data_IF_341787976574
#
_entry.id   IF_341787976574
#
_cell.length_a   1.000
_cell.length_b   1.000
_cell.length_c   1.000
_cell.angle_alpha   90.00
_cell.angle_beta   90.00
_cell.angle_gamma   90.00
#
_symmetry.space_group_name_H-M   'P 1'
#
loop_
_entity.id
_entity.type
_entity.pdbx_description
1 polymer ?
#
# COMPACT_ATOMS: atom_id res chain seq x y z
N UNK A 1 8.63 11.28 4.76
CA UNK A 1 7.77 10.57 6.26
C UNK A 1 7.65 9.13 6.05
N UNK A 2 7.21 8.35 6.96
CA UNK A 2 7.26 7.01 6.72
C UNK A 2 5.86 6.54 5.65
N UNK A 3 6.19 5.53 5.02
CA UNK A 3 5.03 5.08 4.28
C UNK A 3 5.06 3.30 4.78
N UNK A 4 3.87 2.77 5.53
CA UNK A 4 3.59 1.65 6.02
C UNK A 4 3.47 0.63 4.82
N UNK A 5 3.40 -0.70 4.88
CA UNK A 5 3.02 -1.89 4.22
C UNK A 5 2.87 -3.04 5.28
N UNK A 6 1.68 -3.25 5.65
CA UNK A 6 1.30 -4.62 6.40
C UNK A 6 1.56 -6.21 5.93
N UNK A 7 1.28 -6.98 6.69
CA UNK A 7 1.55 -8.55 6.16
C UNK A 7 0.16 -9.13 5.82
N UNK A 8 -0.83 -8.53 5.64
CA UNK A 8 -1.66 -9.04 5.45
C UNK A 8 -2.48 -10.09 3.98
N UNK A 9 -2.85 -10.96 4.34
CA UNK A 9 -2.95 -11.78 3.23
C UNK A 9 -4.23 -12.11 2.41
N UNK A 10 -4.84 -10.94 1.48
CA UNK A 10 -5.98 -11.46 1.03
C UNK A 10 -6.07 -11.70 -0.54
N UNK A 11 -6.32 -12.61 -0.88
CA UNK A 11 -6.68 -13.27 -2.11
C UNK A 11 -7.56 -12.31 -3.15
N UNK A 12 -7.01 -11.89 -3.91
CA UNK A 12 -7.83 -11.47 -5.07
C UNK A 12 -6.91 -11.73 -6.69
N UNK A 13 -7.84 -12.60 -7.09
CA UNK A 13 -7.58 -13.14 -8.79
C UNK A 13 -6.33 -13.70 -8.82
N UNK A 14 -6.88 -14.70 -7.84
CA UNK A 14 -4.63 -15.52 -8.00
C UNK A 14 -3.91 -14.55 -7.34
N UNK A 15 -3.54 -13.56 -6.92
CA UNK A 15 -2.70 -12.95 -5.89
C UNK A 15 -3.11 -12.74 -4.65
N UNK A 16 -1.85 -12.73 -4.10
CA UNK A 16 -2.17 -12.25 -2.34
C UNK A 16 -1.91 -10.77 -2.33
N UNK A 17 -2.52 -9.89 -1.94
CA UNK A 17 -2.61 -8.34 -2.00
C UNK A 17 -1.96 -8.22 -0.14
N UNK A 18 -1.56 -6.95 -0.21
CA UNK A 18 -1.62 -5.79 1.29
C UNK A 18 -1.68 -4.81 1.27
N UNK A 19 -2.38 -4.38 2.62
CA UNK A 19 -2.21 -2.88 2.30
C UNK A 19 -1.03 -1.87 2.58
N UNK A 20 -0.73 -0.81 1.55
CA UNK A 20 0.23 0.17 1.92
C UNK A 20 -1.01 1.57 1.78
N UNK A 21 -0.05 2.60 2.90
CA UNK A 21 -0.71 3.74 3.01
C UNK A 21 0.68 4.58 3.70
N UNK A 22 0.33 5.82 4.52
CA UNK A 22 1.54 6.45 4.76
C UNK A 22 0.51 7.95 5.40
N UNK A 23 1.21 8.47 6.10
CA UNK A 23 0.49 9.92 6.84
C UNK A 23 0.10 10.72 6.27
N UNK A 24 0.35 11.27 4.68
CA UNK A 24 -0.01 11.43 3.27
C UNK A 24 -0.75 11.24 2.77
N UNK A 25 -1.43 11.88 1.80
CA UNK A 25 -1.44 11.42 0.50
C UNK A 25 -0.12 11.63 -0.77
N UNK A 26 0.39 12.53 -0.36
CA UNK A 26 1.45 12.81 -0.87
C UNK A 26 2.68 11.83 -1.14
N UNK A 27 2.81 11.72 0.56
CA UNK A 27 3.59 10.47 0.30
C UNK A 27 3.57 9.25 0.01
N UNK A 28 2.14 8.73 0.27
CA UNK A 28 1.34 7.44 -0.79
C UNK A 28 1.70 7.70 -1.74
N UNK A 29 1.50 8.29 -2.72
CA UNK A 29 1.40 8.73 -4.39
C UNK A 29 2.69 8.77 -4.61
N UNK A 30 3.81 9.28 -4.15
CA UNK A 30 5.27 9.31 -4.49
C UNK A 30 5.76 8.00 -3.83
N UNK A 31 5.56 6.89 -3.08
CA UNK A 31 6.16 5.88 -2.92
C UNK A 31 5.25 5.02 -3.98
N UNK A 32 3.67 4.85 -4.37
CA UNK A 32 3.13 4.36 -5.27
C UNK A 32 4.25 4.48 -6.73
N UNK A 33 4.47 5.99 -6.84
CA UNK A 33 5.07 6.02 -8.51
C UNK A 33 6.77 5.32 -8.52
N UNK A 34 7.22 5.41 -7.45
CA UNK A 34 8.40 4.76 -7.14
C UNK A 34 8.72 3.55 -7.42
N UNK A 35 7.52 2.18 -6.78
CA UNK A 35 7.01 1.11 -7.11
C UNK A 35 6.58 0.68 -8.15
N UNK A 36 6.41 1.35 -9.03
CA UNK A 36 5.49 1.12 -10.65
C UNK A 36 3.63 1.45 -10.32
N UNK A 37 3.38 1.29 -9.25
CA UNK A 37 2.18 1.09 -9.21
C UNK A 37 1.26 2.50 -9.78
N UNK A 38 0.15 2.76 -10.70
CA UNK A 38 -0.91 3.22 -11.22
C UNK A 38 -1.92 4.32 -9.87
N UNK A 39 -1.51 5.42 -9.72
CA UNK A 39 -2.23 6.08 -8.99
C UNK A 39 -3.71 6.27 -9.28
N UNK A 40 -4.34 5.29 -10.16
CA UNK A 40 -5.69 5.04 -9.89
C UNK A 40 -6.18 4.38 -9.18
N UNK A 41 -5.57 3.59 -8.61
CA UNK A 41 -5.80 2.34 -7.73
C UNK A 41 -5.70 2.77 -6.24
N UNK A 42 -5.58 3.87 -6.21
CA UNK A 42 -5.85 4.34 -4.84
C UNK A 42 -7.25 4.47 -4.55
N UNK A 43 -7.22 3.72 -3.21
CA UNK A 43 -8.43 3.59 -2.43
C UNK A 43 -8.83 4.78 -1.46
N UNK A 44 -9.81 5.27 -1.39
CA UNK A 44 -10.69 5.98 -0.49
C UNK A 44 -12.04 6.30 -0.45
N UNK A 45 -12.29 6.69 1.11
CA UNK A 45 -13.62 6.89 1.09
C UNK A 45 -14.32 7.60 0.45
N UNK A 46 -15.53 7.35 0.01
CA UNK A 46 -16.92 6.66 0.48
C UNK A 46 -16.76 4.73 0.49
N UNK A 47 -15.34 4.46 -0.65
CA UNK A 47 -15.22 3.19 -1.35
C UNK A 47 -15.00 2.53 -0.80
N UNK A 48 -13.51 3.13 0.31
CA UNK A 48 -12.84 2.25 1.49
C UNK A 48 -13.06 3.03 2.81
N UNK A 49 -12.22 2.41 3.76
CA UNK A 49 -12.72 2.72 5.06
C UNK A 49 -11.73 3.69 5.38
N UNK A 50 -10.57 4.04 4.58
CA UNK A 50 -9.72 5.02 5.15
C UNK A 50 -8.39 4.96 3.47
N UNK A 51 -7.47 5.97 3.65
CA UNK A 51 -6.65 6.18 2.28
C UNK A 51 -5.95 5.35 1.70
N UNK A 52 -5.55 4.23 1.13
CA UNK A 52 -4.44 3.48 1.13
C UNK A 52 -4.45 2.54 -0.64
N UNK A 53 -3.72 1.57 -0.58
CA UNK A 53 -3.55 1.00 -1.83
C UNK A 53 -3.64 -0.26 -1.49
N UNK A 54 -4.18 -1.23 -2.25
CA UNK A 54 -3.93 -2.47 -2.24
C UNK A 54 -2.66 -3.05 -2.93
N UNK A 55 -1.72 -3.59 -2.12
CA UNK A 55 -0.53 -3.97 -3.35
C UNK A 55 -0.20 -5.64 -3.05
N UNK A 56 0.07 -5.96 -4.39
CA UNK A 56 0.84 -7.10 -4.35
C UNK A 56 2.18 -7.38 -3.57
N UNK A 57 1.86 -8.86 -3.45
CA UNK A 57 3.57 -9.03 -2.54
C UNK A 57 4.63 -9.09 -3.40
N UNK A 58 5.04 -8.72 -4.69
CA UNK A 58 5.63 -8.36 -5.86
C UNK A 58 6.05 -7.21 -5.24
N UNK A 59 4.69 -6.18 -5.26
CA UNK A 59 4.95 -4.54 -5.45
C UNK A 59 5.02 -4.24 -3.52
N UNK A 60 4.83 -5.18 -2.45
CA UNK A 60 5.21 -4.92 -1.56
C UNK A 60 6.37 -4.66 -1.08
N UNK A 61 7.63 -5.94 -1.80
CA UNK A 61 9.17 -6.14 -1.84
C UNK A 61 9.45 -5.07 -2.12
N UNK A 62 8.62 -4.31 -3.34
CA UNK A 62 9.69 -3.47 -3.99
C UNK A 62 9.38 -1.88 -3.05
N UNK A 63 7.85 -2.07 -1.90
CA UNK A 63 8.32 -0.72 -1.23
C UNK A 63 9.26 -0.93 -0.26
N UNK A 64 9.17 -2.30 0.22
CA UNK A 64 9.81 -2.23 1.61
C UNK A 64 11.59 -1.84 0.97
N UNK A 65 11.84 -2.67 -0.11
CA UNK A 65 13.16 -2.08 -0.75
C UNK A 65 13.48 -0.80 -0.69
N UNK A 66 12.19 0.03 -1.31
CA UNK A 66 12.42 1.63 -1.62
C UNK A 66 11.70 1.92 -0.01
N UNK A 67 12.26 1.43 0.95
CA UNK A 67 11.69 1.58 2.42
C UNK A 67 10.83 1.71 3.66
N UNK A 68 9.66 1.35 2.45
CA UNK A 68 8.44 1.30 3.48
C UNK A 68 8.69 0.52 4.24
N UNK A 69 8.35 0.55 5.74
CA UNK A 69 8.04 0.22 7.01
C UNK A 69 7.56 -1.25 7.12
N UNK A 70 7.62 -2.36 7.22
CA UNK A 70 6.19 -3.34 7.44
C UNK A 70 6.04 -3.40 8.90
N UNK A 71 4.42 -3.75 8.80
CA UNK A 71 3.69 -3.44 10.24
C UNK A 71 3.14 -4.74 10.21
N UNK A 72 2.56 -4.93 11.41
CA UNK A 72 1.40 -6.04 11.75
C UNK A 72 0.06 -5.21 11.60
N UNK A 73 -0.34 -3.83 11.89
CA UNK A 73 -1.56 -3.30 12.06
C UNK A 73 -1.80 -3.71 10.22
N UNK A 74 -3.35 -3.16 10.51
CA UNK A 74 -4.24 -3.06 9.30
C UNK A 74 -4.89 -1.77 8.21
N UNK A 75 -4.10 -1.12 9.25
CA UNK A 75 -4.16 0.57 8.87
C UNK A 75 -4.49 1.04 10.24
N UNK A 76 -4.30 2.27 10.21
CA UNK A 76 -5.50 3.44 11.26
C UNK A 76 -6.58 3.37 11.29
#
# INVERSE_FOLDING_TARGET
MPVYVDDVRHHFRGMVMCHMWADSLDELLEMADRIGMARRWLQQPPKASWVHFDVSLTLKAKAIAAGAILTDHYGP
#
